data_IF_924527514216
#
_entry.id   IF_924527514216
#
_cell.length_a   1.000
_cell.length_b   1.000
_cell.length_c   1.000
_cell.angle_alpha   90.00
_cell.angle_beta   90.00
_cell.angle_gamma   90.00
#
_symmetry.space_group_name_H-M   'P 1'
#
loop_
_entity.id
_entity.type
_entity.pdbx_description
1 polymer ?
#
# COMPACT_ATOMS: atom_id res chain seq x y z
N UNK A 1 9.61 21.60 1.42
CA UNK A 1 8.61 21.84 2.06
C UNK A 1 7.96 21.29 3.35
N UNK A 2 7.19 21.93 4.02
CA UNK A 2 7.10 20.96 5.42
C UNK A 2 5.58 19.82 5.08
N UNK A 3 5.75 18.70 4.68
CA UNK A 3 4.79 17.29 4.84
C UNK A 3 3.93 17.95 5.81
N UNK A 4 2.62 18.79 5.81
CA UNK A 4 1.88 18.28 7.09
C UNK A 4 1.64 16.78 7.55
N UNK A 5 1.78 16.40 8.58
CA UNK A 5 1.55 15.54 9.33
C UNK A 5 0.27 14.60 9.56
N UNK A 6 -0.73 13.61 9.13
CA UNK A 6 -1.71 13.82 9.11
C UNK A 6 -2.51 13.43 10.55
N UNK A 7 -3.01 13.97 10.97
CA UNK A 7 -3.16 14.11 12.25
C UNK A 7 -4.67 13.14 12.95
N UNK A 8 -3.70 11.66 13.46
CA UNK A 8 -4.38 10.36 13.49
C UNK A 8 -5.18 11.09 15.27
N UNK A 9 -6.74 10.54 15.48
CA UNK A 9 -7.57 11.14 16.33
C UNK A 9 -8.18 9.98 16.66
N UNK A 10 -8.85 10.21 17.99
CA UNK A 10 -9.84 8.85 18.15
C UNK A 10 -11.14 8.74 17.19
N UNK A 11 -11.61 8.87 16.45
CA UNK A 11 -12.48 8.53 15.73
C UNK A 11 -12.21 7.69 14.84
N UNK A 12 -10.55 8.28 13.76
CA UNK A 12 -10.20 7.16 13.67
C UNK A 12 -9.67 5.88 14.21
N UNK A 13 -9.47 5.86 15.26
CA UNK A 13 -9.38 4.69 16.14
C UNK A 13 -10.74 3.85 16.10
N UNK A 14 -11.76 4.38 16.52
CA UNK A 14 -12.79 3.54 16.91
C UNK A 14 -12.73 2.35 15.49
N UNK A 15 -12.71 2.95 13.82
CA UNK A 15 -12.53 1.75 13.22
C UNK A 15 -11.66 1.05 13.37
N UNK A 16 -10.37 1.26 13.84
CA UNK A 16 -9.54 0.18 13.87
C UNK A 16 -9.87 -0.16 15.03
N UNK A 17 -10.58 -0.14 16.08
CA UNK A 17 -10.92 -1.01 17.74
C UNK A 17 -11.99 -1.84 16.60
N UNK A 18 -13.36 -1.74 16.33
CA UNK A 18 -13.98 -2.43 15.51
C UNK A 18 -13.83 -3.15 14.88
N UNK A 19 -13.08 -3.21 13.75
CA UNK A 19 -11.73 -4.16 13.69
C UNK A 19 -11.40 -5.44 14.50
N UNK A 20 -11.00 -5.31 15.20
CA UNK A 20 -10.13 -6.01 16.42
C UNK A 20 -11.51 -6.47 16.96
N UNK A 21 -12.55 -6.08 17.42
CA UNK A 21 -13.61 -6.59 18.19
C UNK A 21 -14.50 -7.20 17.15
N UNK A 22 -14.08 -7.47 16.00
CA UNK A 22 -14.84 -8.18 15.26
C UNK A 22 -13.92 -9.98 15.10
N UNK A 23 -12.90 -10.00 15.67
CA UNK A 23 -12.22 -11.35 16.42
C UNK A 23 -12.96 -11.99 17.15
N UNK A 24 -13.60 -10.83 18.19
CA UNK A 24 -14.10 -11.42 19.41
C UNK A 24 -15.32 -12.42 18.87
N UNK A 25 -16.01 -13.53 19.79
CA UNK A 25 -16.71 -13.77 20.03
C UNK A 25 -18.38 -13.22 20.06
N UNK A 26 -19.06 -13.45 19.54
CA UNK A 26 -20.46 -13.25 20.06
C UNK A 26 -21.27 -13.93 20.89
N UNK A 27 -21.53 -12.66 22.23
CA UNK A 27 -22.42 -13.97 23.03
C UNK A 27 -23.74 -14.62 22.92
N UNK A 28 -24.06 -14.39 21.70
CA UNK A 28 -25.22 -14.97 20.56
C UNK A 28 -25.07 -16.43 20.23
N UNK A 29 -24.16 -16.89 20.07
CA UNK A 29 -23.48 -17.82 19.53
C UNK A 29 -22.71 -18.83 20.20
N UNK A 30 -23.55 -20.11 20.65
CA UNK A 30 -22.49 -20.79 21.62
C UNK A 30 -21.52 -21.85 21.48
N UNK A 31 -21.50 -22.25 19.63
CA UNK A 31 -20.48 -22.88 19.27
C UNK A 31 -19.47 -21.53 18.30
N UNK A 32 -19.05 -20.83 18.69
CA UNK A 32 -18.13 -19.32 18.28
C UNK A 32 -16.98 -20.07 18.60
N UNK A 33 -15.65 -20.75 17.87
CA UNK A 33 -14.13 -20.66 18.10
C UNK A 33 -13.69 -19.59 18.73
N UNK A 34 -14.19 -18.26 18.04
CA UNK A 34 -13.47 -17.04 18.71
C UNK A 34 -13.18 -16.58 20.33
N UNK A 35 -12.13 -16.22 20.32
CA UNK A 35 -12.12 -15.40 22.18
C UNK A 35 -12.74 -15.02 22.28
N UNK A 36 -13.11 -14.74 24.21
CA UNK A 36 -14.34 -14.06 24.07
C UNK A 36 -13.46 -12.46 24.31
N UNK A 37 -12.26 -11.71 24.43
CA UNK A 37 -11.15 -10.88 24.69
C UNK A 37 -10.07 -11.29 23.70
N UNK A 38 -9.39 -9.97 23.69
CA UNK A 38 -7.85 -10.31 22.81
C UNK A 38 -7.69 -9.60 23.82
N UNK A 39 -6.12 -10.38 24.74
CA UNK A 39 -5.26 -9.73 25.77
C UNK A 39 -3.95 -9.30 25.25
N UNK A 40 -3.81 -7.63 25.12
CA UNK A 40 -2.46 -7.35 24.35
C UNK A 40 -1.98 -6.21 25.68
N UNK A 41 -0.52 -7.11 26.03
CA UNK A 41 -0.08 -6.47 26.65
C UNK A 41 1.38 -5.95 25.79
N UNK A 42 1.83 -4.59 26.31
CA UNK A 42 3.01 -3.83 25.88
C UNK A 42 4.09 -4.66 26.78
N UNK A 43 5.38 -3.75 26.18
CA UNK A 43 6.63 -3.76 26.36
C UNK A 43 7.22 -5.57 26.92
N UNK A 44 7.93 -5.50 28.47
CA UNK A 44 8.47 -6.36 28.95
C UNK A 44 7.41 -7.34 29.64
N UNK A 45 6.27 -6.99 30.07
CA UNK A 45 5.63 -7.07 30.63
C UNK A 45 4.44 -8.81 29.60
N UNK A 46 4.79 -8.82 28.06
CA UNK A 46 4.62 -9.50 27.04
C UNK A 46 5.78 -10.49 26.27
N UNK A 47 7.30 -10.04 27.29
CA UNK A 47 8.49 -10.50 26.35
C UNK A 47 8.60 -9.34 25.09
N UNK A 48 8.16 -8.25 24.56
CA UNK A 48 8.46 -7.15 23.60
C UNK A 48 7.06 -8.08 22.78
N UNK A 49 6.30 -8.95 23.11
CA UNK A 49 5.43 -9.12 21.47
C UNK A 49 5.01 -8.61 20.76
N UNK A 50 5.39 -8.73 19.22
CA UNK A 50 5.97 -7.62 17.97
C UNK A 50 4.29 -7.41 18.02
N UNK A 51 3.79 -8.73 17.61
CA UNK A 51 1.89 -8.19 17.55
C UNK A 51 1.33 -7.89 18.37
N UNK A 52 1.18 -7.47 19.75
CA UNK A 52 1.33 -6.69 20.90
C UNK A 52 1.72 -4.86 20.66
N UNK A 53 2.69 -5.23 20.94
CA UNK A 53 3.51 -3.74 20.28
C UNK A 53 2.66 -2.85 18.82
N UNK A 54 2.96 -4.03 17.79
CA UNK A 54 1.89 -3.40 16.70
C UNK A 54 0.46 -3.14 16.80
N UNK A 55 -0.15 -3.63 17.70
CA UNK A 55 -1.48 -3.29 18.00
C UNK A 55 -1.79 -2.34 18.45
N UNK A 56 -0.92 -1.90 20.30
CA UNK A 56 -0.35 -0.53 20.74
C UNK A 56 -0.48 0.51 19.49
N UNK A 57 0.66 0.63 18.49
CA UNK A 57 1.02 1.49 17.64
C UNK A 57 -0.14 1.45 16.63
N UNK A 58 -0.73 0.74 16.27
CA UNK A 58 -2.32 0.83 15.61
C UNK A 58 -3.08 1.59 15.82
N UNK A 59 -3.77 0.96 17.09
CA UNK A 59 -4.57 1.52 18.22
C UNK A 59 -4.41 3.50 18.28
N UNK A 60 -3.61 3.77 18.84
CA UNK A 60 -2.98 4.94 19.38
C UNK A 60 -2.08 5.97 18.83
N UNK A 61 -1.27 5.57 18.05
CA UNK A 61 0.08 6.03 17.02
C UNK A 61 -0.63 6.49 15.26
N UNK A 62 -1.79 5.11 15.37
CA UNK A 62 -1.79 5.75 13.71
C UNK A 62 -1.32 4.74 12.88
N UNK A 63 -0.44 4.03 13.19
CA UNK A 63 0.91 3.68 12.38
C UNK A 63 0.04 2.48 11.60
N UNK A 64 0.59 2.11 10.28
CA UNK A 64 -0.20 0.99 9.67
C UNK A 64 0.77 0.77 8.26
N UNK A 65 0.35 -0.51 7.39
CA UNK A 65 0.70 -0.87 6.75
C UNK A 65 2.36 -1.69 6.86
N UNK A 66 3.12 -0.93 6.47
CA UNK A 66 4.71 -1.69 6.39
C UNK A 66 5.38 -1.12 7.74
N UNK A 67 4.77 -0.21 8.75
CA UNK A 67 4.88 0.40 9.64
C UNK A 67 5.17 -0.40 10.85
N UNK A 68 4.07 -1.79 10.58
CA UNK A 68 3.29 -2.64 11.60
C UNK A 68 4.05 -3.98 11.16
N UNK A 69 5.07 -4.17 9.91
CA UNK A 69 5.88 -5.22 9.83
C UNK A 69 7.75 -5.09 10.46
N UNK A 70 8.06 -6.54 10.53
CA UNK A 70 9.46 -6.48 11.13
C UNK A 70 9.43 -6.64 12.74
N UNK A 71 10.70 -5.82 13.20
CA UNK A 71 10.38 -5.72 14.67
C UNK A 71 9.88 -4.58 15.35
N UNK A 72 9.17 -4.56 16.53
CA UNK A 72 8.15 -3.68 16.69
C UNK A 72 8.90 -3.22 17.77
N UNK A 73 9.49 -1.68 18.01
CA UNK A 73 9.26 -0.92 18.79
C UNK A 73 9.24 0.11 18.88
N UNK A 74 8.59 0.21 19.88
CA UNK A 74 8.04 1.64 20.25
C UNK A 74 8.69 2.57 20.60
N UNK A 75 8.54 3.69 19.61
CA UNK A 75 9.85 5.06 19.92
C UNK A 75 10.31 5.69 21.10
N UNK A 76 10.95 6.11 21.60
CA UNK A 76 11.04 6.67 23.34
C UNK A 76 10.61 7.66 23.14
N UNK A 77 9.98 8.70 22.72
CA UNK A 77 8.59 9.24 23.01
C UNK A 77 7.64 8.56 22.68
N UNK A 78 7.36 7.32 22.98
CA UNK A 78 5.90 6.81 23.11
C UNK A 78 6.42 5.62 24.39
N UNK A 79 7.26 5.37 24.53
CA UNK A 79 7.71 4.45 25.48
C UNK A 79 7.05 4.20 26.46
N UNK A 80 6.09 5.01 26.77
CA UNK A 80 4.95 4.67 28.21
C UNK A 80 3.99 3.86 27.60
N UNK A 81 3.72 3.61 26.36
CA UNK A 81 3.03 2.99 26.11
C UNK A 81 3.59 1.03 25.79
N UNK A 82 4.51 0.89 26.42
CA UNK A 82 5.18 -0.34 26.44
C UNK A 82 4.48 -0.92 28.09
N UNK A 83 4.17 0.24 28.76
CA UNK A 83 3.64 -0.57 29.67
C UNK A 83 1.90 -0.15 29.95
N UNK A 84 1.15 -0.18 29.08
CA UNK A 84 -0.25 -0.89 28.81
C UNK A 84 -0.69 -1.76 28.73
N UNK A 85 -1.85 -2.28 29.16
CA UNK A 85 -2.32 -3.54 28.93
C UNK A 85 -4.25 -3.35 28.50
N UNK A 86 -4.46 -3.81 27.58
CA UNK A 86 -5.66 -3.86 26.74
C UNK A 86 -6.14 -5.31 26.67
N UNK A 87 -7.46 -4.79 26.91
CA UNK A 87 -8.18 -6.23 27.23
C UNK A 87 -9.65 -5.37 26.25
N UNK A 88 -9.74 -6.43 24.76
CA UNK A 88 -10.45 -6.27 23.67
C UNK A 88 -11.99 -6.97 23.55
N UNK A 89 -12.72 -7.31 23.78
CA UNK A 89 -13.96 -8.02 23.84
C UNK A 89 -15.01 -6.75 22.69
N UNK A 90 -15.97 -8.09 22.47
CA UNK A 90 -17.10 -7.80 21.04
C UNK A 90 -17.64 -6.03 22.14
N UNK A 91 -17.95 -6.28 22.76
CA UNK A 91 -18.51 -4.86 23.61
C UNK A 91 -18.17 -3.70 24.75
N UNK A 92 -16.74 -4.81 24.89
CA UNK A 92 -16.40 -4.21 26.33
C UNK A 92 -14.90 -3.85 26.12
N UNK A 93 -14.18 -2.52 26.29
CA UNK A 93 -12.30 -2.53 26.62
C UNK A 93 -12.48 -2.60 28.18
N UNK A 94 -11.32 -2.87 28.47
CA UNK A 94 -10.49 -2.31 29.74
C UNK A 94 -9.36 -2.37 29.21
N UNK A 95 -8.57 -0.68 29.97
CA UNK A 95 -7.20 -0.06 29.08
C UNK A 95 -6.56 -0.19 30.44
N UNK A 96 -5.56 -0.42 31.16
CA UNK A 96 -4.59 -0.11 32.12
C UNK A 96 -3.33 0.85 31.68
N UNK A 97 -3.40 2.43 32.27
CA UNK A 97 -2.14 2.77 31.83
C UNK A 97 -1.89 3.99 32.78
N UNK A 98 -0.51 4.68 32.57
CA UNK A 98 -0.44 5.70 33.87
C UNK A 98 -0.89 7.36 33.67
N UNK A 99 -1.20 7.49 34.18
CA UNK A 99 -2.09 8.89 33.94
C UNK A 99 -2.06 10.26 33.54
N UNK A 100 -0.63 10.17 33.82
CA UNK A 100 0.22 11.88 34.37
C UNK A 100 1.60 11.58 33.32
N UNK A 101 1.33 9.68 32.08
CA UNK A 101 2.58 9.62 31.35
C UNK A 101 2.32 10.46 30.25
N UNK A 102 3.71 10.45 29.42
CA UNK A 102 3.31 10.47 27.74
C UNK A 102 2.57 9.42 27.21
N UNK A 103 2.19 8.75 27.52
CA UNK A 103 1.36 7.58 26.85
C UNK A 103 -0.58 8.21 27.27
N UNK A 104 -0.36 9.16 28.33
CA UNK A 104 -2.23 8.99 28.56
C UNK A 104 -2.35 10.24 27.27
N UNK A 105 -1.68 11.81 27.09
CA UNK A 105 -1.58 12.06 25.85
C UNK A 105 -2.06 11.76 24.80
N UNK A 106 -1.49 10.84 24.73
CA UNK A 106 -1.79 9.67 23.43
C UNK A 106 -3.37 8.96 23.46
N UNK A 107 -3.04 7.97 24.64
CA UNK A 107 -3.92 7.44 24.71
C UNK A 107 -5.74 8.26 25.13
N UNK A 108 -5.70 9.08 26.00
CA UNK A 108 -6.80 9.54 26.72
C UNK A 108 -7.59 10.68 25.35
N UNK A 109 -7.00 11.56 24.33
CA UNK A 109 -7.86 11.38 23.11
C UNK A 109 -8.56 10.47 22.44
N UNK A 110 -7.66 9.21 21.99
CA UNK A 110 -8.27 8.03 21.45
C UNK A 110 -9.21 6.94 22.09
N UNK A 111 -8.60 7.07 23.43
CA UNK A 111 -10.11 6.44 24.12
C UNK A 111 -11.26 7.06 24.43
N UNK A 112 -11.19 8.01 24.69
CA UNK A 112 -12.49 9.40 25.04
C UNK A 112 -13.71 9.07 23.84
N UNK A 113 -13.42 8.46 22.52
CA UNK A 113 -13.92 7.65 21.54
C UNK A 113 -14.36 6.92 21.69
N UNK A 114 -14.33 5.87 22.13
CA UNK A 114 -14.25 4.50 22.12
C UNK A 114 -15.69 4.32 23.12
N UNK A 115 -16.19 3.09 23.10
CA UNK A 115 -17.49 3.31 23.89
C UNK A 115 -17.50 1.62 24.94
N UNK A 116 -17.65 2.34 26.25
CA UNK A 116 -17.69 1.12 27.09
C UNK A 116 -16.51 0.67 27.45
N UNK A 117 -15.66 1.86 27.16
CA UNK A 117 -14.31 1.53 28.27
C UNK A 117 -14.24 1.50 29.74
N UNK A 118 -13.51 0.32 30.20
CA UNK A 118 -13.23 0.85 31.90
C UNK A 118 -11.85 1.01 31.77
N UNK A 119 -11.98 2.06 32.47
CA UNK A 119 -10.01 2.40 33.07
C UNK A 119 -9.55 2.04 34.09
N UNK A 120 -8.26 1.49 34.35
CA UNK A 120 -7.68 1.09 35.10
C UNK A 120 -5.92 2.01 35.41
N UNK A 121 -6.08 3.43 36.25
CA UNK A 121 -5.17 3.82 36.21
C UNK A 121 -3.96 3.69 37.20
N UNK A 122 -2.90 4.31 36.65
CA UNK A 122 -1.84 4.72 38.53
C UNK A 122 -1.29 5.97 37.98
N UNK A 123 -0.48 6.56 38.78
CA UNK A 123 0.09 8.24 38.91
C UNK A 123 1.54 7.33 38.62
N UNK A 124 2.32 8.12 38.16
CA UNK A 124 3.77 8.42 38.35
C UNK A 124 4.61 8.21 39.74
N UNK A 125 4.03 9.00 40.08
CA UNK A 125 4.11 9.17 41.51
C UNK A 125 3.62 8.71 42.63
N UNK A 126 2.75 7.18 42.39
CA UNK A 126 3.24 6.68 43.38
C UNK A 126 4.46 5.62 43.68
N UNK A 127 4.58 4.88 44.79
CA UNK A 127 5.78 4.12 44.86
C UNK A 127 5.78 2.74 43.65
N UNK A 128 7.14 2.28 42.81
CA UNK A 128 6.83 1.22 42.45
C UNK A 128 6.12 -0.10 42.68
N UNK A 129 6.27 -0.38 43.59
CA UNK A 129 5.75 -1.65 43.87
C UNK A 129 3.88 -1.42 44.07
N UNK A 130 3.98 -0.13 44.51
CA UNK A 130 2.22 -0.47 44.37
C UNK A 130 1.62 0.20 43.23
N UNK A 131 2.43 0.42 42.49
CA UNK A 131 2.49 0.90 40.75
C UNK A 131 2.07 -0.95 40.27
N UNK A 132 2.92 -1.74 40.59
CA UNK A 132 3.13 -3.12 40.13
C UNK A 132 1.84 -3.99 40.66
N UNK A 133 1.64 -3.85 42.22
CA UNK A 133 0.66 -4.23 42.82
C UNK A 133 -0.69 -3.96 42.01
N UNK A 134 -1.21 -2.50 42.06
CA UNK A 134 -2.28 -1.82 41.32
C UNK A 134 -2.68 -2.75 39.71
N UNK A 135 -1.33 -2.80 39.26
CA UNK A 135 -1.31 -3.63 38.06
C UNK A 135 -1.45 -4.78 37.79
N UNK A 136 -1.20 -5.84 38.86
CA UNK A 136 -1.89 -7.00 39.13
C UNK A 136 -3.07 -7.22 39.11
N UNK A 137 -3.92 -6.24 40.07
CA UNK A 137 -5.39 -5.99 40.44
C UNK A 137 -5.91 -5.57 39.33
N UNK A 138 -5.61 -4.76 38.67
CA UNK A 138 -6.36 -4.18 37.49
C UNK A 138 -6.68 -5.49 36.56
N UNK A 139 -5.34 -6.14 35.97
CA UNK A 139 -4.95 -7.04 35.29
C UNK A 139 -5.95 -8.34 35.34
N UNK A 140 -5.86 -8.72 36.95
CA UNK A 140 -7.39 -9.42 37.22
C UNK A 140 -8.72 -9.25 37.25
N UNK A 141 -9.01 -7.81 37.34
CA UNK A 141 -10.29 -7.32 37.25
C UNK A 141 -10.61 -7.18 35.86
N UNK A 142 -9.80 -7.16 35.05
CA UNK A 142 -10.00 -7.17 33.64
C UNK A 142 -10.49 -8.32 33.02
N UNK A 143 -9.78 -9.75 33.54
CA UNK A 143 -9.93 -10.96 33.10
C UNK A 143 -11.20 -11.97 33.65
N UNK A 144 -11.74 -10.83 34.51
CA UNK A 144 -13.15 -11.46 35.45
C UNK A 144 -14.31 -11.41 33.94
N UNK A 145 -14.62 -12.98 33.94
CA UNK A 145 -15.92 -13.49 32.86
C UNK A 145 -15.14 -13.63 31.83
N UNK A 146 -14.12 -13.62 31.33
CA UNK A 146 -13.05 -14.04 29.81
C UNK A 146 -12.92 -15.91 29.98
N UNK A 147 -13.45 -16.34 29.52
CA UNK A 147 -13.32 -18.27 29.16
C UNK A 147 -12.03 -18.22 28.47
N UNK A 148 -12.27 -17.96 26.90
CA UNK A 148 -11.02 -18.22 26.19
C UNK A 148 -10.61 -16.59 26.18
N UNK A 149 -9.46 -17.15 25.59
CA UNK A 149 -8.17 -15.41 25.67
C UNK A 149 -7.83 -15.43 24.36
N UNK A 150 -7.68 -14.82 23.81
CA UNK A 150 -6.63 -14.62 22.40
C UNK A 150 -5.46 -13.81 22.84
N UNK A 151 -4.36 -14.50 22.77
CA UNK A 151 -3.51 -13.78 23.37
C UNK A 151 -2.32 -13.47 21.69
N UNK A 152 -2.02 -12.40 21.71
CA UNK A 152 -0.98 -12.49 20.08
C UNK A 152 0.80 -13.10 20.49
N UNK A 153 0.96 -14.18 20.71
CA UNK A 153 2.01 -14.22 21.47
C UNK A 153 3.32 -14.90 20.25
N UNK A 154 3.27 -14.47 19.01
CA UNK A 154 3.83 -15.19 18.17
C UNK A 154 3.39 -16.23 16.90
N UNK A 155 4.51 -15.59 16.37
CA UNK A 155 4.05 -16.97 14.74
C UNK A 155 5.86 -17.85 14.81
N UNK A 156 5.64 -18.52 13.70
CA UNK A 156 6.38 -19.72 13.45
C UNK A 156 7.04 -19.09 11.71
N UNK A 157 8.36 -19.48 11.65
CA UNK A 157 8.81 -19.27 10.13
C UNK A 157 7.71 -18.94 9.03
N UNK A 158 6.48 -19.82 8.65
CA UNK A 158 5.94 -19.90 7.93
C UNK A 158 4.63 -18.88 7.92
N UNK A 159 4.79 -18.01 8.95
CA UNK A 159 3.22 -16.73 9.10
C UNK A 159 2.19 -17.63 9.76
N UNK A 160 2.14 -18.95 10.20
CA UNK A 160 1.42 -19.65 11.06
C UNK A 160 1.64 -19.22 12.90
N UNK A 161 -0.09 -19.23 13.19
CA UNK A 161 0.48 -19.18 14.92
C UNK A 161 1.16 -20.24 15.58
N UNK A 162 1.90 -19.79 16.67
CA UNK A 162 2.46 -21.08 17.45
C UNK A 162 1.38 -21.61 18.56
N UNK A 163 1.69 -22.51 18.06
CA UNK A 163 0.83 -23.90 18.62
C UNK A 163 0.83 -23.84 20.40
N UNK A 164 2.19 -23.70 20.96
CA UNK A 164 2.59 -24.13 22.44
C UNK A 164 1.82 -22.55 23.33
N UNK A 165 0.72 -22.72 23.83
CA UNK A 165 0.05 -22.43 24.92
C UNK A 165 0.39 -21.82 26.03
N UNK A 166 1.09 -22.67 26.47
CA UNK A 166 2.31 -22.42 27.71
C UNK A 166 3.40 -21.08 27.16
N UNK A 167 3.77 -20.78 26.07
CA UNK A 167 4.34 -19.20 25.92
C UNK A 167 3.59 -18.25 26.54
N UNK A 168 3.08 -17.92 26.54
CA UNK A 168 2.14 -17.13 27.40
C UNK A 168 2.14 -16.87 29.09
N UNK A 169 2.53 -18.43 29.50
CA UNK A 169 2.62 -18.55 31.28
C UNK A 169 3.99 -17.76 31.54
N UNK A 170 4.98 -17.78 30.39
CA UNK A 170 6.48 -17.28 30.92
C UNK A 170 6.00 -15.97 31.22
N UNK A 171 5.49 -15.45 30.69
CA UNK A 171 4.92 -13.61 30.47
C UNK A 171 4.68 -13.40 32.03
N UNK A 172 5.89 -11.88 32.61
CA UNK A 172 5.92 -11.61 33.98
C UNK A 172 4.44 -11.37 34.47
N UNK A 173 3.63 -10.77 33.58
CA UNK A 173 2.10 -9.96 33.93
C UNK A 173 1.19 -11.46 34.25
N UNK A 174 1.08 -12.39 33.24
CA UNK A 174 0.86 -13.54 32.90
C UNK A 174 0.53 -14.35 34.69
N UNK A 175 2.35 -14.27 34.55
CA UNK A 175 2.59 -15.06 35.81
C UNK A 175 2.25 -14.66 37.43
N UNK A 176 2.03 -13.55 37.28
CA UNK A 176 1.42 -13.03 38.03
C UNK A 176 -0.19 -13.08 38.75
N UNK A 177 -0.65 -13.62 37.59
CA UNK A 177 -2.37 -14.36 37.67
C UNK A 177 -2.48 -15.01 38.73
N UNK A 178 -1.42 -16.10 38.80
CA UNK A 178 -1.17 -17.12 39.49
C UNK A 178 -0.83 -16.85 41.62
N UNK A 179 -0.23 -15.81 41.57
CA UNK A 179 0.11 -15.54 42.38
C UNK A 179 -1.03 -15.00 43.86
N UNK A 180 -0.95 -15.81 45.24
CA UNK A 180 -2.03 -15.14 46.35
C UNK A 180 -1.87 -13.85 46.25
N UNK A 181 -2.92 -13.10 46.41
CA UNK A 181 -2.90 -12.05 46.37
C UNK A 181 -3.85 -10.97 45.70
N UNK A 182 -5.18 -10.80 46.52
CA UNK A 182 -6.58 -10.09 45.62
C UNK A 182 -7.28 -11.11 46.18
N UNK A 183 -8.75 -10.39 46.45
CA UNK A 183 -10.19 -10.76 46.31
C UNK A 183 -10.24 -11.91 45.32
N UNK A 184 -9.72 -12.64 44.33
CA UNK A 184 -10.14 -13.22 43.29
C UNK A 184 -10.32 -14.17 44.13
N UNK A 185 -11.19 -15.09 43.33
CA UNK A 185 -11.47 -16.73 43.78
C UNK A 185 -11.10 -17.58 42.58
N UNK A 186 -9.99 -16.82 41.83
CA UNK A 186 -9.11 -17.77 40.84
C UNK A 186 -8.11 -18.08 41.48
N UNK A 187 -7.82 -19.43 41.85
CA UNK A 187 -6.63 -19.97 42.15
C UNK A 187 -5.44 -20.67 41.14
N UNK A 188 -4.14 -20.80 40.97
CA UNK A 188 -3.59 -21.67 40.09
C UNK A 188 -3.32 -20.77 38.70
N UNK A 189 -2.30 -21.61 37.86
CA UNK A 189 -1.83 -20.87 36.60
C UNK A 189 -2.96 -20.61 35.71
N UNK A 190 -2.67 -19.28 34.91
CA UNK A 190 -3.34 -18.78 33.90
C UNK A 190 -4.54 -19.56 32.76
N UNK A 191 -3.57 -20.35 32.29
CA UNK A 191 -4.44 -21.22 31.21
C UNK A 191 -4.80 -23.23 32.08
N UNK A 192 -4.90 -22.62 33.42
CA UNK A 192 -5.81 -23.52 34.22
C UNK A 192 -7.58 -22.73 34.47
N UNK A 193 -7.40 -21.38 34.08
CA UNK A 193 -8.46 -20.28 34.73
C UNK A 193 -9.40 -20.09 33.00
N UNK A 194 -8.32 -19.98 32.25
CA UNK A 194 -8.56 -19.68 30.68
C UNK A 194 -7.81 -20.68 29.39
N UNK A 195 -9.08 -20.62 28.81
CA UNK A 195 -8.49 -21.24 27.71
C UNK A 195 -7.80 -20.03 26.82
N UNK A 196 -6.75 -20.31 26.52
CA UNK A 196 -5.47 -19.32 25.84
C UNK A 196 -5.37 -19.60 24.18
N UNK A 197 -5.87 -19.14 23.38
CA UNK A 197 -5.61 -19.53 21.89
C UNK A 197 -4.76 -18.00 21.34
N UNK A 198 -3.98 -18.54 20.52
CA UNK A 198 -2.90 -17.64 19.85
C UNK A 198 -3.47 -16.93 18.51
N UNK A 199 -3.62 -15.74 18.68
CA UNK A 199 -4.57 -14.52 18.08
C UNK A 199 -3.55 -13.70 16.86
N UNK A 200 -1.96 -13.98 17.01
CA UNK A 200 -1.48 -12.93 16.08
C UNK A 200 -1.19 -12.74 14.41
N UNK A 201 -1.55 -13.89 13.86
CA UNK A 201 -1.92 -13.80 12.05
C UNK A 201 -3.36 -13.20 12.53
N UNK A 202 -4.33 -13.80 12.86
CA UNK A 202 -5.69 -12.85 12.40
C UNK A 202 -5.11 -11.50 13.12
N UNK A 203 -4.70 -11.32 14.33
CA UNK A 203 -4.22 -9.94 14.52
C UNK A 203 -3.84 -8.87 13.60
N UNK A 204 -2.53 -9.73 12.87
CA UNK A 204 -1.68 -9.45 12.06
C UNK A 204 -2.51 -8.85 10.58
N UNK A 205 -2.82 -9.93 10.33
CA UNK A 205 -4.43 -9.73 8.89
C UNK A 205 -5.57 -8.57 9.07
N UNK A 206 -5.42 -8.52 10.27
CA UNK A 206 -6.63 -7.43 10.40
C UNK A 206 -6.24 -6.04 10.09
N UNK A 207 -5.01 -5.60 11.04
CA UNK A 207 -4.31 -4.45 10.86
C UNK A 207 -3.97 -4.05 9.45
N UNK A 208 -3.61 -5.33 8.49
CA UNK A 208 -3.03 -5.30 7.12
C UNK A 208 -4.55 -4.33 6.14
N UNK A 209 -5.37 -4.62 6.62
CA UNK A 209 -6.31 -3.93 6.01
C UNK A 209 -6.31 -2.75 6.00
N UNK A 210 -6.62 -2.07 4.93
CA UNK A 210 -6.96 -0.40 4.65
C UNK A 210 -8.03 0.23 5.02
N UNK A 211 -7.77 1.16 5.92
CA UNK A 211 -9.14 1.35 6.71
C UNK A 211 -9.13 3.49 6.43
N UNK A 212 -10.04 4.23 6.52
CA UNK A 212 -10.20 5.47 6.30
C UNK A 212 -8.82 6.70 6.48
N UNK A 213 -8.11 6.01 7.68
CA UNK A 213 -6.76 6.80 8.15
C UNK A 213 -5.59 6.32 7.41
N UNK A 214 -6.06 5.07 7.12
CA UNK A 214 -4.30 5.10 5.58
C UNK A 214 -4.75 5.15 4.32
N UNK A 215 -6.10 5.59 4.21
CA UNK A 215 -6.33 5.90 2.57
C UNK A 215 -5.94 8.17 2.76
N UNK A 216 -6.46 8.60 3.97
CA UNK A 216 -5.89 10.22 3.89
C UNK A 216 -4.89 9.81 3.92
N UNK A 217 -3.78 9.08 4.72
CA UNK A 217 -2.17 9.08 4.70
C UNK A 217 -1.93 9.10 3.01
N UNK A 218 -2.38 8.15 2.54
CA UNK A 218 -2.46 7.85 0.52
C UNK A 218 -2.38 9.33 -0.03
N UNK A 219 -3.47 10.12 0.23
CA UNK A 219 -4.15 11.15 -0.48
C UNK A 219 -2.93 12.78 0.01
N UNK A 220 -2.72 12.54 1.18
CA UNK A 220 -2.12 13.63 1.68
C UNK A 220 -0.88 13.30 2.11
N UNK A 221 -0.15 12.48 1.59
CA UNK A 221 1.44 12.24 1.84
C UNK A 221 1.77 11.30 1.09
N UNK A 222 1.31 10.59 1.01
CA UNK A 222 2.45 9.44 -0.48
C UNK A 222 1.97 10.13 -1.94
N UNK A 223 0.28 10.36 -2.08
CA UNK A 223 0.55 10.91 -3.35
C UNK A 223 1.46 12.28 -3.22
N UNK A 224 1.70 12.94 -2.84
CA UNK A 224 2.03 14.67 -3.42
C UNK A 224 3.66 14.11 -3.07
N UNK A 225 3.88 13.20 -2.43
CA UNK A 225 5.74 12.72 -2.31
C UNK A 225 5.74 12.30 -3.68
N UNK A 226 5.23 11.38 -4.08
CA UNK A 226 5.11 10.20 -5.32
C UNK A 226 5.12 11.82 -6.56
N UNK A 227 4.26 12.55 -6.55
CA UNK A 227 3.86 13.90 -7.57
C UNK A 227 5.89 14.61 -7.37
N UNK A 228 5.91 14.87 -6.21
CA UNK A 228 7.31 15.73 -6.14
C UNK A 228 8.73 14.96 -6.79
N UNK A 229 8.21 13.82 -6.92
CA UNK A 229 9.60 12.89 -7.46
C UNK A 229 9.29 12.80 -9.19
N UNK A 230 8.23 13.03 -9.36
CA UNK A 230 7.68 12.62 -10.77
C UNK A 230 7.59 13.98 -11.71
N UNK A 231 7.90 15.32 -10.61
CA UNK A 231 8.12 16.61 -11.22
C UNK A 231 9.45 16.77 -11.50
N UNK A 232 10.46 16.25 -10.48
CA UNK A 232 11.57 16.13 -10.22
C UNK A 232 12.40 15.14 -11.98
N UNK A 233 11.38 14.37 -12.25
CA UNK A 233 11.83 13.89 -13.62
C UNK A 233 11.27 14.98 -15.15
N UNK A 234 10.04 15.29 -14.88
CA UNK A 234 9.20 16.14 -15.53
C UNK A 234 10.87 17.39 -15.79
N UNK A 235 11.38 18.05 -14.66
CA UNK A 235 12.16 19.16 -15.01
C UNK A 235 13.40 18.54 -15.50
N UNK A 236 13.92 17.58 -15.44
CA UNK A 236 15.04 16.60 -15.98
C UNK A 236 15.01 16.95 -17.73
N UNK A 237 13.24 16.17 -18.35
CA UNK A 237 13.16 16.30 -19.49
C UNK A 237 13.48 17.30 -20.05
N UNK A 238 12.49 18.23 -19.77
CA UNK A 238 12.65 19.67 -19.99
C UNK A 238 14.26 20.40 -20.13
N UNK A 239 15.01 19.76 -19.40
CA UNK A 239 16.55 20.94 -19.26
C UNK A 239 17.35 20.32 -20.38
N UNK A 240 16.66 18.71 -20.97
CA UNK A 240 17.25 18.52 -22.11
C UNK A 240 17.33 19.48 -23.20
N UNK A 241 17.93 20.91 -23.74
CA UNK A 241 16.99 21.87 -24.41
C UNK A 241 17.55 21.46 -26.27
N UNK A 242 18.55 20.44 -26.49
CA UNK A 242 18.79 20.02 -27.64
C UNK A 242 18.12 18.89 -27.79
N UNK A 243 18.09 17.66 -28.90
CA UNK A 243 17.82 16.96 -29.40
C UNK A 243 18.88 15.52 -29.67
N UNK A 244 20.07 16.55 -29.46
CA UNK A 244 21.26 15.63 -28.77
C UNK A 244 21.57 15.09 -27.59
N UNK A 245 21.47 16.23 -27.19
CA UNK A 245 21.79 16.19 -25.60
C UNK A 245 20.57 15.17 -25.20
N UNK A 246 18.91 14.98 -25.52
CA UNK A 246 18.16 14.19 -25.22
C UNK A 246 18.40 12.92 -25.89
N UNK A 247 19.23 12.58 -26.97
CA UNK A 247 19.33 11.31 -27.55
C UNK A 247 20.23 10.74 -26.76
N UNK A 248 21.30 11.25 -26.29
CA UNK A 248 22.72 10.60 -25.16
C UNK A 248 22.30 9.72 -23.89
N UNK A 249 20.97 10.20 -23.41
CA UNK A 249 20.04 10.25 -21.81
C UNK A 249 19.79 8.64 -21.79
N UNK A 250 20.17 7.86 -20.98
CA UNK A 250 19.55 6.61 -20.42
C UNK A 250 18.55 6.36 -20.07
N UNK A 251 17.90 5.18 -19.64
CA UNK A 251 17.10 5.76 -19.06
C UNK A 251 16.92 5.67 -18.11
N UNK A 252 18.01 4.95 -17.30
CA UNK A 252 18.52 5.19 -16.25
C UNK A 252 18.77 6.50 -15.64
N UNK A 253 19.25 7.14 -16.41
CA UNK A 253 19.98 8.38 -16.21
C UNK A 253 18.88 9.20 -16.16
N UNK A 254 18.07 9.46 -16.51
CA UNK A 254 16.50 10.27 -16.75
C UNK A 254 15.49 9.67 -15.66
N UNK A 255 15.45 8.65 -15.59
CA UNK A 255 14.28 8.12 -14.73
C UNK A 255 15.14 8.13 -13.07
N UNK A 256 16.30 8.82 -13.04
CA UNK A 256 17.00 8.46 -11.51
C UNK A 256 16.22 8.77 -10.55
N UNK A 257 15.20 9.59 -10.19
CA UNK A 257 15.08 10.25 -8.85
C UNK A 257 13.71 9.27 -8.63
N UNK A 258 12.81 8.47 -9.69
CA UNK A 258 12.05 7.81 -9.71
C UNK A 258 12.36 6.36 -9.57
N UNK A 259 13.35 5.62 -9.53
CA UNK A 259 14.33 4.64 -9.30
C UNK A 259 15.09 4.75 -8.39
N UNK A 260 15.46 5.71 -7.65
CA UNK A 260 15.96 5.36 -6.50
C UNK A 260 15.02 5.81 -5.23
N UNK A 261 14.20 6.46 -5.68
CA UNK A 261 12.80 7.17 -4.53
C UNK A 261 12.59 5.36 -4.50
N UNK A 262 12.05 4.66 -5.32
CA UNK A 262 11.54 3.25 -5.11
C UNK A 262 12.53 1.75 -4.67
N UNK A 263 13.89 2.09 -5.63
CA UNK A 263 15.20 1.06 -4.81
C UNK A 263 15.65 1.47 -2.93
N UNK A 264 15.63 2.89 -2.91
CA UNK A 264 15.57 2.73 -1.54
C UNK A 264 14.58 2.30 -0.43
N UNK A 265 13.29 2.72 -0.82
CA UNK A 265 12.29 2.68 -0.27
C UNK A 265 11.77 1.24 0.09
N UNK A 266 12.05 -0.09 -1.08
CA UNK A 266 12.49 -1.58 -0.84
C UNK A 266 13.68 -2.25 -0.53
N UNK A 267 14.44 -1.28 -0.18
CA UNK A 267 15.86 -1.97 0.97
C UNK A 267 15.67 -3.25 1.82
N UNK A 268 14.24 -2.20 2.85
CA UNK A 268 13.83 -3.05 3.64
C UNK A 268 12.76 -4.70 3.37
N UNK A 269 11.94 -4.45 1.96
CA UNK A 269 11.05 -5.48 1.94
C UNK A 269 11.51 -6.97 2.74
N UNK A 270 12.68 -7.64 2.19
CA UNK A 270 13.01 -8.78 2.52
C UNK A 270 12.97 -8.99 4.38
N UNK A 271 13.43 -8.06 5.22
CA UNK A 271 13.42 -7.96 6.16
C UNK A 271 11.96 -7.76 6.93
N UNK A 272 11.15 -7.41 6.39
CA UNK A 272 9.66 -7.10 6.20
C UNK A 272 8.92 -8.27 5.89
N UNK A 273 8.99 -9.39 5.61
CA UNK A 273 8.64 -10.42 4.55
C UNK A 273 7.69 -10.21 3.48
N UNK A 274 8.08 -9.27 2.71
CA UNK A 274 7.80 -8.76 1.92
C UNK A 274 8.68 -9.08 0.20
N UNK A 275 7.89 -9.09 -0.61
CA UNK A 275 8.43 -9.34 -2.19
C UNK A 275 8.04 -8.14 -3.44
N UNK A 276 9.12 -7.60 -3.93
CA UNK A 276 9.03 -7.33 -5.20
C UNK A 276 8.09 -8.37 -6.33
N UNK A 277 7.22 -7.50 -7.33
CA UNK A 277 6.98 -8.33 -8.35
C UNK A 277 7.36 -7.67 -9.73
N UNK A 278 7.90 -8.28 -10.49
CA UNK A 278 8.49 -8.12 -11.93
C UNK A 278 8.03 -6.63 -12.41
N UNK A 279 6.60 -6.63 -12.53
CA UNK A 279 5.95 -6.05 -13.41
C UNK A 279 5.71 -4.99 -12.42
N UNK A 280 6.00 -4.81 -11.16
CA UNK A 280 5.93 -3.49 -9.96
C UNK A 280 7.40 -2.30 -9.87
N UNK A 281 7.06 -1.17 -9.44
CA UNK A 281 8.02 -0.37 -9.32
C UNK A 281 8.36 0.81 -10.57
N UNK A 282 9.29 1.57 -10.32
CA UNK A 282 9.16 2.72 -11.08
C UNK A 282 10.12 1.73 -12.16
N UNK A 283 10.49 2.68 -13.41
CA UNK A 283 10.79 2.32 -14.50
C UNK A 283 10.62 3.35 -15.87
N UNK A 284 11.49 4.07 -16.46
CA UNK A 284 11.67 4.86 -17.78
C UNK A 284 12.04 3.74 -18.68
N UNK A 285 11.12 3.56 -19.86
CA UNK A 285 11.42 2.25 -21.09
C UNK A 285 11.12 3.40 -22.56
N UNK A 286 12.39 2.98 -23.02
CA UNK A 286 12.47 3.70 -24.55
C UNK A 286 11.70 2.76 -25.58
N UNK A 287 11.02 3.36 -26.82
CA UNK A 287 10.69 2.92 -27.72
C UNK A 287 10.44 1.32 -27.66
N UNK A 288 11.14 0.27 -28.37
CA UNK A 288 10.61 -1.17 -28.68
C UNK A 288 10.60 -1.79 -27.06
N UNK A 289 11.42 -1.47 -26.33
CA UNK A 289 11.98 -1.45 -24.74
C UNK A 289 10.71 -1.42 -24.02
N UNK A 290 9.15 -0.49 -24.34
CA UNK A 290 8.34 -0.40 -23.65
C UNK A 290 7.09 -1.73 -24.15
N UNK A 291 7.24 -2.60 -24.99
CA UNK A 291 6.49 -4.08 -25.19
C UNK A 291 6.26 -4.78 -24.17
N UNK A 292 7.36 -4.64 -22.92
CA UNK A 292 7.22 -5.33 -21.82
C UNK A 292 7.42 -4.76 -20.51
N UNK A 293 6.66 -4.71 -19.28
CA UNK A 293 6.47 -3.89 -18.15
C UNK A 293 7.71 -4.78 -17.24
N UNK A 294 8.35 -5.80 -17.67
CA UNK A 294 9.06 -6.54 -16.99
C UNK A 294 10.40 -6.16 -16.96
N UNK A 295 11.05 -5.71 -18.18
CA UNK A 295 12.02 -4.79 -18.31
C UNK A 295 12.30 -4.05 -17.36
N UNK A 296 13.29 -3.48 -16.53
CA UNK A 296 14.14 -2.92 -15.95
C UNK A 296 14.32 -1.68 -16.54
N UNK A 297 14.68 -0.04 -16.41
CA UNK A 297 15.30 0.77 -16.77
C UNK A 297 17.05 0.24 -16.78
N UNK A 298 17.52 0.62 -18.04
CA UNK A 298 18.69 0.24 -18.33
C UNK A 298 19.57 1.78 -18.60
N UNK A 299 21.08 1.78 -17.65
CA UNK A 299 22.30 2.46 -18.19
C UNK A 299 22.52 2.94 -19.82
N UNK A 300 22.50 1.50 -20.24
CA UNK A 300 22.96 1.42 -21.88
C UNK A 300 21.69 1.35 -22.83
N UNK A 301 20.50 2.01 -22.70
CA UNK A 301 19.37 1.99 -23.26
C UNK A 301 19.08 3.57 -23.08
N UNK A 302 19.96 4.18 -24.48
CA UNK A 302 20.05 5.36 -25.12
C UNK A 302 18.80 5.48 -25.89
N UNK A 303 17.83 6.96 -25.80
CA UNK A 303 17.18 7.53 -26.57
C UNK A 303 17.38 7.25 -28.36
N UNK A 304 18.42 7.49 -28.38
CA UNK A 304 19.12 7.41 -30.01
C UNK A 304 19.17 5.89 -30.37
N UNK A 305 19.15 4.54 -29.61
CA UNK A 305 19.55 3.58 -29.96
C UNK A 305 18.16 2.57 -29.48
N UNK A 306 17.03 2.79 -28.94
CA UNK A 306 15.90 2.37 -28.68
C UNK A 306 14.86 2.23 -29.70
N UNK A 307 14.74 2.94 -30.94
CA UNK A 307 14.09 2.69 -31.81
C UNK A 307 13.29 1.64 -32.24
N UNK A 308 12.80 0.79 -32.60
CA UNK A 308 11.87 -0.50 -33.63
C UNK A 308 12.67 -0.70 -34.48
N UNK A 309 13.69 0.44 -35.05
CA UNK A 309 14.50 -0.18 -36.09
C UNK A 309 16.01 0.43 -35.92
N UNK A 310 17.28 -0.22 -36.17
CA UNK A 310 18.43 0.09 -35.61
C UNK A 310 18.94 1.50 -36.72
N UNK A 311 19.32 2.39 -35.90
CA UNK A 311 19.75 3.82 -36.60
C UNK A 311 18.27 4.62 -36.42
N UNK A 312 17.46 4.06 -35.90
CA UNK A 312 15.83 5.41 -35.44
C UNK A 312 15.98 5.45 -34.01
N UNK A 313 15.79 6.59 -33.84
CA UNK A 313 15.62 7.17 -31.93
C UNK A 313 14.09 6.50 -32.28
N UNK A 314 14.22 6.41 -30.60
CA UNK A 314 12.78 6.10 -30.08
C UNK A 314 12.05 7.44 -30.24
N UNK A 315 10.82 7.10 -30.38
CA UNK A 315 9.47 8.43 -30.65
C UNK A 315 8.42 8.08 -29.29
N UNK A 316 8.47 7.33 -28.47
CA UNK A 316 7.95 7.73 -27.62
C UNK A 316 8.91 7.07 -26.00
N UNK A 317 8.37 6.99 -24.55
CA UNK A 317 8.70 6.88 -23.76
C UNK A 317 7.27 6.82 -22.90
N UNK A 318 7.61 5.15 -22.18
CA UNK A 318 7.10 4.72 -20.62
C UNK A 318 7.29 5.51 -19.44
N UNK A 319 6.63 6.00 -18.92
CA UNK A 319 7.33 6.47 -17.45
C UNK A 319 6.19 5.44 -16.15
N UNK A 320 6.77 4.65 -15.41
CA UNK A 320 6.24 4.19 -14.33
C UNK A 320 6.52 4.66 -13.20
N UNK A 321 5.87 5.02 -11.89
CA UNK A 321 6.21 5.71 -10.65
C UNK A 321 5.48 4.58 -9.51
N UNK A 322 5.85 4.08 -8.42
CA UNK A 322 5.39 3.84 -7.74
C UNK A 322 5.74 3.82 -6.55
N UNK A 323 4.53 4.43 -5.37
CA UNK A 323 4.95 4.75 -4.20
C UNK A 323 5.70 3.31 -3.54
N UNK A 324 6.54 2.75 -2.59
CA UNK A 324 7.05 1.19 -2.15
C UNK A 324 6.38 1.28 -1.02
N UNK A 325 5.64 2.28 -0.14
CA UNK A 325 5.43 1.77 1.01
C UNK A 325 3.51 1.45 0.73
N UNK A 326 2.51 1.90 -0.13
CA UNK A 326 1.67 2.35 -0.11
C UNK A 326 1.43 1.19 -1.74
N UNK A 327 2.08 1.03 -2.51
CA UNK A 327 2.34 0.45 -3.80
C UNK A 327 1.45 1.51 -4.67
N UNK A 328 0.74 2.58 -4.54
CA UNK A 328 0.15 3.74 -5.18
C UNK A 328 1.34 4.16 -6.50
N UNK A 329 0.30 3.93 -7.55
CA UNK A 329 1.38 4.06 -8.67
C UNK A 329 0.84 4.33 -10.20
N UNK A 330 1.29 5.08 -10.31
CA UNK A 330 1.50 5.88 -12.10
C UNK A 330 1.97 5.71 -13.22
N UNK A 331 1.35 5.30 -14.47
CA UNK A 331 1.97 4.87 -15.61
C UNK A 331 1.74 5.70 -16.43
N UNK A 332 2.35 6.57 -17.21
CA UNK A 332 2.35 7.27 -18.25
C UNK A 332 2.98 7.07 -19.67
N UNK A 333 2.49 7.01 -20.88
CA UNK A 333 3.28 7.46 -22.44
C UNK A 333 3.70 8.35 -22.73
N UNK A 334 4.73 9.46 -22.83
CA UNK A 334 5.21 10.85 -23.36
C UNK A 334 5.93 10.18 -24.80
N UNK A 335 5.18 11.14 -25.77
CA UNK A 335 6.10 11.47 -26.99
C UNK A 335 7.08 12.48 -27.03
N UNK A 336 7.91 11.86 -27.94
CA UNK A 336 9.12 12.44 -28.03
C UNK A 336 9.14 13.33 -29.13
N UNK A 337 8.05 12.93 -29.91
CA UNK A 337 8.10 13.71 -31.66
C UNK A 337 6.94 14.30 -31.66
N UNK A 338 7.11 15.14 -32.09
CA UNK A 338 5.32 16.19 -32.32
C UNK A 338 4.79 15.15 -34.14
N UNK A 339 5.77 14.53 -34.62
CA UNK A 339 5.66 14.26 -36.02
C UNK A 339 5.42 15.28 -36.96
N UNK A 340 5.81 16.37 -36.52
CA UNK A 340 6.07 17.20 -37.57
C UNK A 340 7.51 17.90 -37.76
N UNK A 341 8.23 17.62 -39.12
CA UNK A 341 9.24 18.34 -38.92
C UNK A 341 9.16 19.79 -38.88
N UNK A 342 9.32 20.49 -38.23
CA UNK A 342 9.66 21.96 -38.25
C UNK A 342 11.02 22.41 -39.42
N UNK A 343 10.45 23.23 -40.09
CA UNK A 343 11.44 23.59 -41.19
C UNK A 343 12.69 24.01 -40.22
N UNK A 344 13.93 23.91 -40.35
CA UNK A 344 15.35 24.21 -40.07
C UNK A 344 14.92 25.54 -40.62
N UNK A 345 15.21 26.70 -39.38
CA UNK A 345 14.98 28.11 -39.36
C UNK A 345 16.33 28.68 -39.88
N UNK A 346 16.59 28.47 -41.25
CA UNK A 346 17.89 28.80 -41.74
C UNK A 346 17.64 30.72 -41.28
N UNK A 347 19.09 31.21 -41.27
CA UNK A 347 18.80 32.53 -40.85
C UNK A 347 19.95 32.83 -42.89
N UNK A 348 19.30 33.65 -43.30
CA UNK A 348 19.42 33.70 -44.94
C UNK A 348 20.95 34.58 -44.77
N UNK A 349 21.26 35.67 -43.67
CA UNK A 349 22.00 36.49 -43.58
C UNK A 349 23.30 36.25 -42.38
N UNK A 350 23.19 34.52 -42.15
CA UNK A 350 24.62 34.12 -41.54
C UNK A 350 25.72 33.94 -42.26
N UNK A 351 26.70 34.95 -41.89
CA UNK A 351 27.93 34.82 -42.52
C UNK A 351 28.28 33.76 -42.42
N UNK A 352 28.20 32.59 -41.52
CA UNK A 352 28.57 31.38 -41.69
C UNK A 352 27.20 30.08 -41.56
N UNK A 353 26.97 29.34 -42.99
CA UNK A 353 25.67 28.87 -43.17
C UNK A 353 26.90 27.06 -42.59
N UNK A 354 25.58 26.52 -41.70
CA UNK A 354 25.94 25.00 -41.22
C UNK A 354 26.47 24.14 -42.56
N UNK A 355 27.18 23.20 -42.76
CA UNK A 355 27.25 22.64 -43.83
C UNK A 355 26.06 21.84 -44.62
N UNK A 356 25.66 22.01 -45.18
CA UNK A 356 24.42 21.39 -46.29
C UNK A 356 24.72 20.11 -46.88
N UNK A 357 24.75 18.90 -45.59
CA UNK A 357 23.77 17.90 -45.90
C UNK A 357 23.58 16.96 -44.43
N UNK A 358 22.40 16.73 -44.43
CA UNK A 358 21.82 14.88 -44.11
C UNK A 358 21.01 14.65 -45.25
N UNK A 359 21.00 13.46 -45.45
CA UNK A 359 19.36 13.20 -46.38
C UNK A 359 19.01 12.72 -45.09
N UNK A 360 17.48 13.10 -45.47
CA UNK A 360 16.05 13.50 -44.70
C UNK A 360 16.48 12.26 -43.64
N UNK A 361 16.44 11.90 -42.28
CA UNK A 361 16.68 10.83 -41.36
C UNK A 361 15.61 10.30 -41.40
N UNK A 362 15.44 8.70 -41.18
CA UNK A 362 14.71 7.73 -41.49
C UNK A 362 13.29 8.53 -40.92
N UNK A 363 12.64 8.80 -41.29
CA UNK A 363 11.25 9.43 -40.88
C UNK A 363 10.35 8.74 -40.40
N UNK A 364 10.15 8.15 -39.03
CA UNK A 364 9.23 7.67 -38.66
C UNK A 364 7.93 8.62 -37.92
N UNK A 365 7.90 9.94 -38.90
CA UNK A 365 6.67 10.93 -38.07
C UNK A 365 5.09 9.91 -38.37
N UNK A 366 5.12 9.41 -39.83
CA UNK A 366 3.94 8.81 -39.83
C UNK A 366 3.37 7.55 -39.01
N UNK A 367 4.31 7.47 -38.62
CA UNK A 367 4.27 6.23 -37.09
C UNK A 367 3.81 6.71 -36.05
N UNK A 368 4.75 7.61 -35.36
CA UNK A 368 4.60 8.21 -34.34
C UNK A 368 2.86 9.25 -34.14
N UNK A 369 2.30 9.82 -35.51
CA UNK A 369 1.47 10.18 -35.63
C UNK A 369 -0.07 9.13 -35.31
N UNK A 370 0.49 8.55 -35.49
CA UNK A 370 -0.59 6.83 -35.87
C UNK A 370 -0.86 6.18 -34.55
N UNK A 371 0.62 6.49 -33.69
CA UNK A 371 0.77 5.47 -32.18
C UNK A 371 -0.17 6.88 -31.46
N UNK A 372 0.29 8.41 -31.88
CA UNK A 372 -0.29 9.70 -30.83
C UNK A 372 -2.16 9.19 -31.12
N UNK A 373 -2.15 8.82 -31.98
CA UNK A 373 -4.36 8.91 -32.65
C UNK A 373 -4.33 7.59 -31.87
N UNK A 374 -3.70 6.57 -31.76
CA UNK A 374 -4.14 4.99 -30.92
C UNK A 374 -3.89 5.63 -28.96
N UNK A 375 -2.86 5.90 -28.80
CA UNK A 375 -3.30 6.71 -27.22
C UNK A 375 -4.38 7.84 -26.71
N UNK A 376 -5.15 8.33 -27.99
CA UNK A 376 -5.57 8.97 -27.63
C UNK A 376 -6.70 8.05 -27.95
N UNK A 377 -7.17 7.28 -28.65
CA UNK A 377 -8.41 6.11 -28.63
C UNK A 377 -8.12 5.33 -26.91
N UNK A 378 -6.67 5.11 -26.67
CA UNK A 378 -6.66 4.12 -25.43
C UNK A 378 -7.37 4.51 -24.08
N UNK A 379 -7.16 5.74 -24.34
CA UNK A 379 -7.38 7.16 -23.01
C UNK A 379 -8.70 6.80 -23.26
N UNK A 380 -9.18 6.97 -23.97
CA UNK A 380 -11.10 6.98 -24.32
C UNK A 380 -11.29 5.38 -23.91
N UNK A 381 -10.85 4.99 -23.85
CA UNK A 381 -11.50 3.00 -23.80
C UNK A 381 -11.10 2.57 -22.40
N UNK A 382 -10.19 3.82 -21.92
CA UNK A 382 -9.59 3.34 -20.43
C UNK A 382 -10.63 3.88 -19.33
N UNK A 383 -10.96 5.27 -19.58
CA UNK A 383 -12.07 5.64 -18.95
C UNK A 383 -13.28 4.86 -18.82
N UNK A 384 -13.70 4.12 -19.92
CA UNK A 384 -14.91 3.18 -20.17
C UNK A 384 -14.87 2.40 -19.33
N UNK A 385 -13.54 1.74 -19.78
CA UNK A 385 -13.26 0.25 -18.62
C UNK A 385 -13.11 0.96 -17.43
N UNK A 386 -12.66 1.73 -16.56
CA UNK A 386 -12.65 2.09 -15.56
C UNK A 386 -13.88 2.42 -14.78
N UNK A 387 -14.41 3.16 -15.36
CA UNK A 387 -16.02 3.46 -14.54
C UNK A 387 -16.62 1.82 -14.95
N UNK A 388 -16.77 1.13 -15.84
CA UNK A 388 -17.51 0.22 -15.84
C UNK A 388 -16.90 -0.69 -14.61
N UNK A 389 -15.61 -1.05 -14.50
CA UNK A 389 -14.97 -1.69 -13.45
C UNK A 389 -15.43 -1.44 -12.25
N UNK A 390 -15.64 -0.48 -12.09
CA UNK A 390 -16.18 0.64 -11.03
C UNK A 390 -17.57 0.24 -10.22
N UNK A 391 -18.05 0.11 -11.67
CA UNK A 391 -19.65 0.28 -11.10
C UNK A 391 -19.86 -1.35 -11.18
N UNK A 392 -19.00 -2.57 -11.72
CA UNK A 392 -19.50 -4.16 -11.70
C UNK A 392 -19.04 -4.07 -10.24
N UNK A 393 -17.52 -3.79 -9.73
CA UNK A 393 -17.30 -3.96 -8.22
C UNK A 393 -18.53 -3.66 -7.34
N UNK A 394 -18.92 -2.54 -7.75
CA UNK A 394 -19.49 -2.27 -6.64
C UNK A 394 -21.23 -2.99 -6.87
N UNK A 395 -21.73 -3.34 -7.51
CA UNK A 395 -22.96 -3.93 -8.16
C UNK A 395 -23.06 -5.20 -7.75
N UNK A 396 -21.61 -5.78 -7.64
CA UNK A 396 -21.82 -7.05 -7.75
C UNK A 396 -21.50 -7.51 -6.63
N UNK A 397 -22.34 -8.30 -5.45
CA UNK A 397 -21.95 -8.77 -4.59
C UNK A 397 -21.41 -9.75 -4.64
N UNK A 398 -21.10 -10.78 -5.79
CA UNK A 398 -20.76 -12.16 -5.79
C UNK A 398 -19.80 -12.21 -6.96
N UNK A 399 -19.29 -10.84 -7.73
CA UNK A 399 -18.69 -11.59 -8.82
C UNK A 399 -17.29 -11.39 -8.60
N UNK A 400 -16.60 -12.29 -9.23
CA UNK A 400 -14.83 -12.26 -9.52
C UNK A 400 -14.79 -10.59 -10.09
N UNK A 401 -13.21 -10.66 -9.11
CA UNK A 401 -12.28 -9.26 -10.19
C UNK A 401 -12.17 -9.42 -11.52
N UNK A 402 -12.08 -10.87 -11.87
CA UNK A 402 -11.39 -11.40 -13.40
C UNK A 402 -12.60 -11.31 -14.37
N UNK A 403 -14.23 -11.47 -13.63
CA UNK A 403 -15.15 -11.23 -14.31
C UNK A 403 -15.64 -9.36 -14.34
N UNK A 404 -15.06 -8.64 -13.59
CA UNK A 404 -15.67 -7.40 -13.84
C UNK A 404 -14.08 -6.98 -14.17
N UNK A 405 -12.81 -7.44 -14.61
CA UNK A 405 -12.42 -6.87 -14.97
C UNK A 405 -12.69 -7.76 -16.86
N UNK A 406 -13.23 -8.70 -17.20
CA UNK A 406 -13.65 -8.97 -18.34
C UNK A 406 -14.76 -8.02 -19.16
N UNK A 407 -15.89 -7.36 -18.56
CA UNK A 407 -16.80 -6.69 -18.51
C UNK A 407 -16.24 -5.50 -18.71
N UNK A 408 -15.53 -4.98 -17.84
CA UNK A 408 -14.92 -3.68 -17.95
C UNK A 408 -13.58 -3.65 -19.69
N UNK A 409 -13.16 -4.48 -19.96
CA UNK A 409 -12.49 -4.80 -20.98
C UNK A 409 -13.21 -4.61 -22.33
N UNK A 410 -14.59 -5.12 -22.30
CA UNK A 410 -15.84 -5.24 -23.33
C UNK A 410 -15.66 -4.26 -23.78
N UNK A 411 -16.55 -3.04 -22.96
CA UNK A 411 -16.82 -1.78 -22.40
C UNK A 411 -15.70 -0.71 -23.34
N UNK A 412 -14.19 -1.24 -22.75
CA UNK A 412 -13.35 -0.33 -23.48
C UNK A 412 -13.00 -0.52 -24.75
N UNK A 413 -13.05 -2.18 -25.40
CA UNK A 413 -12.77 -1.92 -26.72
C UNK A 413 -13.84 -1.61 -27.61
N UNK A 414 -15.09 -1.98 -27.17
CA UNK A 414 -16.54 -1.46 -27.65
C UNK A 414 -16.78 0.15 -27.94
N UNK A 415 -16.07 0.99 -27.43
CA UNK A 415 -16.04 1.88 -27.06
C UNK A 415 -14.89 2.23 -28.41
N UNK A 416 -13.89 2.11 -28.10
CA UNK A 416 -12.74 2.21 -28.84
C UNK A 416 -12.80 1.38 -30.55
N UNK A 417 -13.87 0.97 -30.76
CA UNK A 417 -14.16 0.37 -32.28
C UNK A 417 -15.28 1.21 -32.62
N UNK A 418 -15.74 2.07 -32.19
CA UNK A 418 -16.85 3.32 -32.07
C UNK A 418 -16.25 4.20 -32.64
N UNK A 419 -14.97 4.68 -31.87
CA UNK A 419 -14.32 5.89 -32.09
C UNK A 419 -13.41 5.83 -33.09
N UNK A 420 -12.82 4.76 -33.50
CA UNK A 420 -12.04 4.77 -34.61
C UNK A 420 -12.93 4.52 -35.95
N UNK A 421 -14.02 4.59 -36.36
CA UNK A 421 -14.93 4.44 -37.00
C UNK A 421 -15.73 6.47 -37.13
N UNK A 422 -15.64 6.77 -36.52
CA UNK A 422 -16.44 8.35 -36.50
C UNK A 422 -15.44 9.21 -36.31
N UNK A 423 -14.16 8.90 -35.99
CA UNK A 423 -12.79 10.09 -35.44
C UNK A 423 -11.73 9.85 -35.96
N UNK A 424 -11.64 9.35 -36.73
CA UNK A 424 -9.83 8.53 -37.42
C UNK A 424 -9.85 8.26 -39.01
N UNK A 425 -9.64 8.76 -40.13
CA UNK A 425 -9.20 8.75 -41.16
C UNK A 425 -8.05 7.87 -41.49
N UNK A 426 -6.64 8.48 -40.14
CA UNK A 426 -5.47 7.44 -39.98
C UNK A 426 -5.72 6.09 -39.90
N UNK A 427 -6.44 5.94 -38.76
CA UNK A 427 -6.86 4.25 -38.15
C UNK A 427 -7.70 3.38 -39.58
N UNK A 428 -9.14 4.19 -39.95
CA UNK A 428 -9.86 4.11 -40.69
C UNK A 428 -8.94 2.83 -41.93
N UNK A 429 -7.78 2.96 -42.46
CA UNK A 429 -7.11 2.05 -43.61
C UNK A 429 -6.27 1.16 -42.50
N UNK A 430 -6.35 0.74 -41.54
CA UNK A 430 -5.63 0.10 -40.35
C UNK A 430 -6.84 -1.27 -40.07
N UNK A 431 -6.64 -2.38 -40.03
CA UNK A 431 -7.94 -3.75 -39.32
C UNK A 431 -8.09 -3.61 -37.92
N UNK A 432 -8.25 -2.53 -37.66
CA UNK A 432 -8.38 -2.02 -36.15
C UNK A 432 -10.08 -2.49 -36.05
N UNK A 433 -9.95 -3.77 -35.73
CA UNK A 433 -10.81 -4.81 -35.84
C UNK A 433 -10.95 -4.98 -34.03
N UNK A 434 -12.59 -5.31 -33.70
CA UNK A 434 -12.85 -5.44 -32.17
C UNK A 434 -12.05 -7.03 -32.07
N UNK A 435 -11.52 -7.61 -33.16
CA UNK A 435 -10.92 -9.06 -32.58
C UNK A 435 -8.97 -8.70 -32.58
N UNK A 436 -8.97 -7.51 -33.41
CA UNK A 436 -7.62 -6.97 -32.94
C UNK A 436 -7.48 -6.46 -31.59
N UNK A 437 -8.36 -5.82 -31.11
CA UNK A 437 -8.21 -5.17 -29.60
C UNK A 437 -8.49 -6.18 -28.37
N UNK A 438 -9.49 -7.04 -29.11
CA UNK A 438 -9.42 -8.49 -27.86
C UNK A 438 -8.23 -9.32 -27.95
N UNK A 439 -7.28 -9.30 -28.84
CA UNK A 439 -6.30 -9.94 -28.81
C UNK A 439 -4.92 -9.36 -28.59
N UNK A 440 -5.09 -7.76 -28.84
CA UNK A 440 -3.45 -7.02 -28.18
C UNK A 440 -3.81 -6.59 -26.77
N UNK A 441 -5.36 -5.81 -26.42
CA UNK A 441 -5.46 -4.78 -25.59
C UNK A 441 -5.47 -5.68 -23.93
N UNK A 442 -4.69 -5.60 -23.14
CA UNK A 442 -4.55 -5.78 -21.89
C UNK A 442 -5.27 -5.14 -20.75
N UNK A 443 -6.12 -5.70 -20.23
CA UNK A 443 -6.67 -4.96 -18.92
C UNK A 443 -6.41 -5.24 -17.14
N UNK A 444 -5.45 -4.68 -16.36
CA UNK A 444 -5.41 -5.59 -14.96
C UNK A 444 -5.85 -4.59 -14.85
N UNK A 445 -6.13 -5.23 -13.10
CA UNK A 445 -6.97 -4.85 -12.22
C UNK A 445 -5.98 -5.63 -11.08
N UNK A 446 -5.45 -4.87 -9.57
CA UNK A 446 -4.85 -5.26 -8.81
C UNK A 446 -5.59 -4.37 -7.33
N UNK A 447 -6.00 -5.39 -6.39
CA UNK A 447 -6.40 -4.80 -5.32
C UNK A 447 -5.17 -5.23 -4.09
N UNK A 448 -5.09 -3.84 -3.24
CA UNK A 448 -4.30 -4.10 -2.55
C UNK A 448 -4.38 -3.48 -0.67
N UNK A 449 -3.58 -4.46 -0.47
CA UNK A 449 -3.86 -3.61 1.46
C UNK A 449 -2.96 -2.55 1.58
N UNK A 450 -3.37 -2.37 3.04
CA UNK A 450 -2.82 -1.10 3.27
C UNK A 450 -0.90 -1.54 3.38
N UNK A 451 -0.64 -2.36 2.86
CA UNK A 451 1.27 -2.93 3.00
C UNK A 451 1.35 -2.49 1.54
N UNK A 452 0.75 -2.15 0.65
CA UNK A 452 1.03 -2.28 -1.20
C UNK A 452 1.10 -3.72 -1.96
N UNK A 453 0.47 -4.75 -0.81
CA UNK A 453 0.57 -5.97 -1.02
C UNK A 453 -0.98 -6.33 -1.93
N UNK A 454 -0.55 -7.43 -3.12
CA UNK A 454 -2.10 -7.83 -3.64
C UNK A 454 -2.45 -9.00 -2.80
N UNK A 455 -4.34 -8.73 -2.77
CA UNK A 455 -5.08 -9.17 -2.10
C UNK A 455 -6.32 -10.23 -3.09
N UNK A 456 -6.43 -11.17 -2.80
CA UNK A 456 -6.76 -12.49 -3.86
C UNK A 456 -8.28 -11.71 -3.83
N UNK A 457 -8.91 -11.80 -3.03
CA UNK A 457 -10.89 -11.70 -2.27
C UNK A 457 -11.15 -9.95 -2.71
N UNK A 458 -12.27 -9.60 -3.36
CA UNK A 458 -12.67 -7.97 -3.33
C UNK A 458 -12.94 -8.05 -1.53
N UNK A 459 -12.12 -7.53 -0.82
CA UNK A 459 -12.01 -7.26 0.52
C UNK A 459 -13.62 -7.08 0.72
N UNK A 460 -14.44 -7.48 1.66
CA UNK A 460 -15.62 -6.67 2.54
C UNK A 460 -15.19 -5.71 3.09
N UNK A 461 -14.34 -4.61 2.39
CA UNK A 461 -14.05 -3.39 3.03
C UNK A 461 -13.60 -2.36 2.43
N UNK A 462 -12.94 -1.64 2.35
CA UNK A 462 -11.81 -0.67 1.45
C UNK A 462 -10.70 -1.43 1.50
N UNK A 463 -10.79 -1.09 -0.29
CA UNK A 463 -9.46 -1.65 -0.54
C UNK A 463 -8.78 -0.67 -1.61
N UNK A 464 -7.44 -0.57 -2.31
CA UNK A 464 -6.93 0.30 -3.07
C UNK A 464 -6.89 -0.52 -4.16
N UNK A 465 -7.32 0.15 -5.32
CA UNK A 465 -7.71 -0.67 -6.57
C UNK A 465 -6.77 0.21 -7.77
N UNK A 466 -5.39 -0.12 -8.16
CA UNK A 466 -4.66 0.04 -9.29
C UNK A 466 -5.53 -0.82 -10.56
N UNK A 467 -5.24 0.28 -11.76
CA UNK A 467 -6.30 0.07 -12.93
C UNK A 467 -5.21 0.15 -13.57
N UNK A 468 -4.73 -1.12 -14.64
CA UNK A 468 -3.90 -0.64 -15.94
C UNK A 468 -4.62 -0.77 -17.02
N UNK A 469 -4.66 -0.05 -18.12
CA UNK A 469 -4.75 -0.43 -19.60
C UNK A 469 -3.64 -0.39 -20.73
N UNK A 470 -3.12 -1.80 -20.74
CA UNK A 470 -1.71 -1.65 -22.00
C UNK A 470 -2.40 -2.13 -23.15
N UNK A 471 -1.80 -1.82 -24.35
CA UNK A 471 -1.94 -2.32 -25.55
C UNK A 471 -0.73 -2.98 -26.18
N UNK A 472 -0.26 -4.05 -26.15
CA UNK A 472 0.76 -4.59 -26.51
C UNK A 472 0.49 -4.88 -28.09
N UNK A 473 1.08 -4.61 -29.18
CA UNK A 473 0.77 -5.04 -30.36
C UNK A 473 2.22 -6.26 -30.69
N UNK A 474 1.50 -7.07 -30.79
CA UNK A 474 1.96 -7.90 -31.31
C UNK A 474 2.29 -7.57 -32.96
N UNK A 475 3.99 -7.22 -33.29
CA UNK A 475 4.27 -6.66 -34.64
C UNK A 475 5.17 -7.62 -35.36
#
# INVERSE_FOLDING_TARGET
MRWKEVEYNGSDSVERLQRLQALCASASTENDRRPDGLLIVGGVDSFHSQASQAALKYLFLGSSGQELLGEQVISHEHERLEDVVLLISRQRIAVFYSSESEAAVKILPVISKWRHVAEYIIHDGMEPDEQEERKVRAFKSMMTGIQRVGIPFGLNSGGKNLVDVMLPEKWPLIQSYGLEGGDSTAKGFFTMNHQVVNVSAELMRAMAQLDGFSAKRVVLESEPFLAHHFDEFLLKLDHAESPEARNVKSESDLGEDLLSFYEFGTMQFPARGLTTQPTRGSRVLYGARTSSLTVKSSSSALLANSGAVQGIAATHMLVQAEDPFTGVRLARTYFLSSSKVCRKIVDEDALVHPPVEDPAPANNAKDTQRLIELYALLLQGFKASAAKLVQECMTSDEASLEQCIAAARAAGIQLMVEMSRTQSQVLESSAFSANFLSDQLRLTAEMLDSRGQPVQAAAQGMSLSIFSLLLTPVF
#
